data_IF_582130679044
#
_entry.id   IF_582130679044
#
_cell.length_a   1.000
_cell.length_b   1.000
_cell.length_c   1.000
_cell.angle_alpha   90.00
_cell.angle_beta   90.00
_cell.angle_gamma   90.00
#
_symmetry.space_group_name_H-M   'P 1'
#
loop_
_entity.id
_entity.type
_entity.pdbx_description
1 polymer ?
#
# COMPACT_ATOMS: atom_id res chain seq x y z
N UNK A 1 -3.84 -0.30 -9.68
CA UNK A 1 -3.06 -1.12 -9.76
C UNK A 1 -1.64 -0.89 -9.31
N UNK A 2 -0.83 -1.76 -9.27
CA UNK A 2 0.65 -1.92 -8.65
C UNK A 2 1.45 -0.99 -9.95
N UNK A 3 1.01 -1.37 -10.57
CA UNK A 3 1.59 -0.89 -12.32
C UNK A 3 1.24 0.26 -12.76
N UNK A 4 0.10 0.88 -12.50
CA UNK A 4 -0.41 2.28 -12.66
C UNK A 4 0.12 3.22 -11.45
N UNK A 5 0.20 3.13 -10.32
CA UNK A 5 1.07 3.81 -9.37
C UNK A 5 2.36 3.79 -9.82
N UNK A 6 2.95 2.74 -10.05
CA UNK A 6 4.50 2.87 -10.57
C UNK A 6 4.30 3.71 -11.51
N UNK A 7 3.79 3.65 -12.86
CA UNK A 7 3.84 4.50 -14.07
C UNK A 7 3.43 6.02 -13.34
N UNK A 8 2.84 6.09 -12.52
CA UNK A 8 2.56 7.63 -12.23
C UNK A 8 3.62 8.00 -11.19
N UNK A 9 4.22 7.23 -10.51
CA UNK A 9 5.26 7.76 -9.46
C UNK A 9 6.52 7.87 -9.99
N UNK A 10 6.75 7.27 -11.08
CA UNK A 10 8.30 6.79 -11.76
C UNK A 10 9.12 5.92 -11.06
N UNK A 11 8.63 5.26 -10.39
CA UNK A 11 9.50 3.95 -9.34
C UNK A 11 9.13 2.26 -10.05
N UNK A 12 9.68 1.60 -9.89
CA UNK A 12 9.52 0.15 -10.43
C UNK A 12 8.23 0.10 -9.32
N UNK A 13 7.81 -1.39 -10.25
CA UNK A 13 6.72 -2.35 -9.45
C UNK A 13 6.65 -2.60 -8.31
N UNK A 14 8.55 -3.28 -8.58
CA UNK A 14 8.22 -4.16 -6.94
C UNK A 14 8.65 -3.02 -6.25
N UNK A 15 9.36 -1.92 -6.34
CA UNK A 15 9.30 -0.56 -5.50
C UNK A 15 8.06 -0.27 -4.66
N UNK A 16 6.68 -0.20 -5.95
CA UNK A 16 5.46 -0.27 -5.01
C UNK A 16 4.99 -1.47 -4.19
N UNK A 17 5.26 -2.06 -4.42
CA UNK A 17 5.25 -3.85 -3.65
C UNK A 17 5.70 -3.81 -2.40
N UNK A 18 6.60 -3.36 -2.33
CA UNK A 18 7.51 -3.06 -1.02
C UNK A 18 6.72 -1.90 0.24
N UNK A 19 6.68 -1.18 -0.59
CA UNK A 19 6.10 -0.33 0.35
C UNK A 19 4.66 -0.31 0.51
N UNK A 20 3.74 -1.35 -0.21
CA UNK A 20 2.36 -1.77 0.64
C UNK A 20 2.66 -3.34 1.41
N UNK A 21 3.70 -3.99 1.63
CA UNK A 21 3.97 -4.87 2.34
C UNK A 21 4.93 -4.32 3.38
N UNK A 22 5.58 -2.96 3.17
CA UNK A 22 5.72 -1.89 4.90
C UNK A 22 4.17 -1.39 5.27
N UNK A 23 3.38 -0.91 4.71
CA UNK A 23 1.89 -0.73 4.85
C UNK A 23 1.31 -1.87 5.79
N UNK A 24 0.87 -2.99 5.44
CA UNK A 24 0.33 -3.94 5.79
C UNK A 24 0.97 -4.41 7.15
N UNK A 25 2.36 -4.27 7.37
CA UNK A 25 2.80 -4.59 8.63
C UNK A 25 2.94 -3.61 9.63
N UNK A 26 2.89 -1.85 9.10
CA UNK A 26 2.66 -1.06 10.21
C UNK A 26 0.95 -0.58 10.44
N UNK A 27 0.18 -1.37 9.52
CA UNK A 27 -1.49 -1.10 9.80
C UNK A 27 -1.70 -2.20 10.73
N UNK A 28 -0.68 -3.62 10.74
CA UNK A 28 -1.30 -4.92 11.66
C UNK A 28 -2.61 -5.81 10.61
N UNK A 29 -2.02 -5.25 9.13
CA UNK A 29 -2.96 -6.02 8.42
C UNK A 29 -2.64 -6.87 7.50
N UNK A 30 -3.32 -7.58 6.75
CA UNK A 30 -2.95 -8.65 5.31
C UNK A 30 -3.42 -8.31 3.90
N UNK A 31 -4.18 -7.52 4.36
CA UNK A 31 -5.24 -7.09 3.01
C UNK A 31 -5.13 -5.84 2.31
N UNK A 32 -5.04 -4.79 1.21
CA UNK A 32 -5.36 -3.50 1.42
C UNK A 32 -6.40 -2.98 1.24
N UNK A 33 -7.43 -3.79 1.52
CA UNK A 33 -8.90 -2.86 1.90
C UNK A 33 -8.84 -2.86 3.48
N UNK A 34 -8.20 -3.90 4.30
CA UNK A 34 -7.61 -3.78 5.67
C UNK A 34 -6.83 -2.36 6.14
N UNK A 35 -5.61 -1.98 5.14
CA UNK A 35 -5.03 -0.99 4.98
C UNK A 35 -5.73 0.39 5.13
N UNK A 36 -6.84 0.24 4.38
CA UNK A 36 -7.46 1.48 4.01
C UNK A 36 -9.05 1.53 5.52
N UNK A 37 -9.38 0.83 5.74
CA UNK A 37 -9.99 0.74 6.95
C UNK A 37 -9.66 0.93 8.44
N UNK A 38 -8.22 0.54 8.43
CA UNK A 38 -7.57 1.09 9.49
C UNK A 38 -7.07 2.79 9.37
N UNK A 39 -6.72 3.41 8.13
CA UNK A 39 -6.29 4.74 8.19
C UNK A 39 -8.01 5.05 8.31
N UNK A 40 -8.83 4.94 7.49
CA UNK A 40 -9.98 5.80 7.93
C UNK A 40 -10.75 5.58 9.54
N UNK A 41 -10.56 4.89 10.47
CA UNK A 41 -11.05 4.65 11.36
C UNK A 41 -10.29 5.82 12.57
N UNK A 42 -9.28 6.50 11.97
CA UNK A 42 -8.13 7.20 13.17
C UNK A 42 -8.60 8.81 12.10
N UNK A 43 -9.68 9.19 11.53
CA UNK A 43 -9.79 10.37 10.88
C UNK A 43 -11.19 10.43 11.43
#
# INVERSE_FOLDING_TARGET
TNKEIARHLDISEHTVKEHVRHLLKKTKTTTRTGILAQIFQDT
#
